data_IF_338723641243
#
_entry.id   IF_338723641243
#
_cell.length_a   1.000
_cell.length_b   1.000
_cell.length_c   1.000
_cell.angle_alpha   90.00
_cell.angle_beta   90.00
_cell.angle_gamma   90.00
#
_symmetry.space_group_name_H-M   'P 1'
#
loop_
_entity.id
_entity.type
_entity.pdbx_description
1 polymer ?
#
# COMPACT_ATOMS: atom_id res chain seq x y z
N UNK A 1 1.34 -9.65 -14.75
CA UNK A 1 1.43 -8.38 -15.87
C UNK A 1 2.74 -7.59 -15.36
N UNK A 2 3.53 -7.47 -16.38
CA UNK A 2 4.47 -6.73 -16.41
C UNK A 2 4.45 -5.01 -16.85
N UNK A 3 5.07 -3.86 -16.10
CA UNK A 3 4.83 -2.75 -16.80
C UNK A 3 6.12 -2.15 -16.52
N UNK A 4 7.34 -1.26 -17.10
CA UNK A 4 8.00 -0.46 -16.94
C UNK A 4 7.56 0.48 -16.69
N UNK A 5 7.88 1.19 -15.63
CA UNK A 5 7.68 2.31 -15.46
C UNK A 5 9.33 3.32 -14.99
N UNK A 6 8.66 4.47 -14.79
CA UNK A 6 10.13 5.75 -15.09
C UNK A 6 9.71 6.49 -13.23
N UNK A 7 10.60 6.48 -12.50
CA UNK A 7 10.90 7.37 -11.61
C UNK A 7 11.02 8.77 -12.27
N UNK A 8 10.27 9.55 -11.41
CA UNK A 8 10.02 11.18 -11.61
C UNK A 8 10.32 11.98 -10.75
N UNK A 9 10.85 13.35 -11.28
CA UNK A 9 12.00 14.39 -10.33
C UNK A 9 11.66 14.05 -8.66
N UNK A 10 12.78 14.16 -8.03
CA UNK A 10 13.01 13.86 -6.68
C UNK A 10 12.50 12.46 -6.02
N UNK A 11 12.61 11.11 -6.93
CA UNK A 11 12.37 9.61 -6.54
C UNK A 11 10.94 9.15 -6.29
N UNK A 12 9.80 10.32 -7.41
CA UNK A 12 8.48 9.77 -7.00
C UNK A 12 8.34 8.64 -8.27
N UNK A 13 7.82 8.03 -8.09
CA UNK A 13 7.06 7.00 -8.55
C UNK A 13 5.40 7.27 -8.72
N UNK A 14 4.93 6.73 -9.75
CA UNK A 14 3.45 7.04 -10.19
C UNK A 14 2.58 5.67 -10.18
N UNK A 15 1.85 5.89 -9.08
CA UNK A 15 1.29 3.84 -9.01
C UNK A 15 0.13 3.69 -10.18
N UNK A 16 0.17 2.65 -11.26
CA UNK A 16 -1.14 2.85 -12.15
C UNK A 16 -2.47 2.87 -11.65
N UNK A 17 -3.48 3.16 -12.02
CA UNK A 17 -4.71 3.16 -12.23
C UNK A 17 -5.43 1.73 -11.50
N UNK A 18 -4.65 0.89 -12.70
CA UNK A 18 -5.18 -0.23 -12.04
C UNK A 18 -4.69 -1.05 -10.86
N UNK A 19 -3.58 -0.80 -10.55
CA UNK A 19 -2.91 -1.04 -9.53
C UNK A 19 -3.49 -0.80 -8.51
N UNK A 20 -3.73 0.62 -8.80
CA UNK A 20 -3.98 1.55 -7.30
C UNK A 20 -5.72 0.78 -6.91
N UNK A 21 -6.65 0.53 -7.88
CA UNK A 21 -7.67 0.25 -7.96
C UNK A 21 -7.52 -1.40 -7.00
N UNK A 22 -7.22 -2.43 -7.51
CA UNK A 22 -6.80 -3.97 -7.01
C UNK A 22 -6.02 -3.70 -5.69
N UNK A 23 -5.39 -3.00 -4.98
CA UNK A 23 -5.24 -2.82 -3.94
C UNK A 23 -5.89 -1.51 -2.83
N UNK A 24 -6.75 -0.68 -3.31
CA UNK A 24 -7.36 0.28 -3.05
C UNK A 24 -6.62 0.93 -2.18
N UNK A 25 -5.70 1.68 -3.10
CA UNK A 25 -4.56 2.37 -2.47
C UNK A 25 -5.15 3.85 -2.73
N UNK A 26 -5.08 4.91 -1.74
CA UNK A 26 -5.68 5.98 -1.99
C UNK A 26 -4.15 6.98 -1.57
N UNK A 27 -4.85 8.63 -2.03
CA UNK A 27 -4.01 9.17 -1.85
C UNK A 27 -3.15 9.57 -0.20
N UNK A 28 -2.05 9.21 0.13
CA UNK A 28 -1.80 9.51 1.21
C UNK A 28 -1.53 8.07 2.01
N UNK A 29 -1.99 7.05 1.61
CA UNK A 29 -1.65 5.80 2.13
C UNK A 29 -0.64 5.49 2.62
N UNK A 30 -0.27 5.04 3.25
CA UNK A 30 1.31 4.50 3.39
C UNK A 30 1.71 2.84 2.78
N UNK A 31 2.71 2.69 2.14
CA UNK A 31 2.94 2.08 1.51
C UNK A 31 4.68 1.53 1.99
N UNK A 32 5.17 -0.15 2.39
CA UNK A 32 5.94 -0.22 2.89
C UNK A 32 6.86 -0.89 2.09
N UNK A 33 8.02 0.00 1.94
CA UNK A 33 9.22 0.10 0.82
C UNK A 33 9.77 -1.52 1.48
N UNK A 34 10.89 -2.67 0.41
CA UNK A 34 10.78 -4.00 1.13
C UNK A 34 12.10 -4.20 0.15
N UNK A 35 13.20 -3.93 0.33
CA UNK A 35 14.68 -4.53 -0.30
C UNK A 35 15.09 -5.80 -0.37
N UNK A 36 14.69 -6.64 -1.39
CA UNK A 36 14.87 -7.92 -1.39
C UNK A 36 16.23 -8.24 -2.00
N UNK A 37 17.33 -7.20 -2.30
CA UNK A 37 18.45 -7.46 -2.81
C UNK A 37 18.56 -7.85 -3.73
N UNK A 38 17.49 -8.42 -4.52
CA UNK A 38 17.28 -8.62 -6.41
C UNK A 38 16.76 -7.51 -6.40
N UNK A 39 15.46 -6.84 -5.73
CA UNK A 39 15.08 -5.75 -6.68
C UNK A 39 13.91 -5.53 -5.33
N UNK A 40 12.49 -4.25 -5.30
CA UNK A 40 11.90 -3.71 -4.51
C UNK A 40 10.79 -4.01 -4.41
N UNK A 41 10.34 -4.47 -3.41
CA UNK A 41 9.15 -5.10 -3.29
C UNK A 41 7.85 -3.85 -2.29
N UNK A 42 7.28 -3.45 -3.59
CA UNK A 42 5.70 -2.57 -2.59
C UNK A 42 4.65 -3.38 -2.13
N UNK A 43 4.67 -3.02 -0.68
CA UNK A 43 3.39 -3.72 0.25
C UNK A 43 2.39 -2.66 0.85
N UNK A 44 0.78 -2.28 0.16
CA UNK A 44 0.10 -1.81 1.20
C UNK A 44 0.02 -1.97 2.77
N UNK A 45 0.39 -1.03 3.40
CA UNK A 45 -0.05 -0.79 4.64
C UNK A 45 -1.23 -0.77 4.83
N UNK A 46 -1.81 -2.19 5.44
CA UNK A 46 -3.48 -1.47 5.88
C UNK A 46 -3.23 -1.59 6.97
N UNK A 47 -4.06 -0.36 7.49
CA UNK A 47 -4.15 -0.38 8.77
C UNK A 47 -4.82 -1.22 9.59
N UNK A 48 -4.42 -1.57 10.80
CA UNK A 48 -4.93 -2.84 11.50
C UNK A 48 -6.36 -1.73 12.71
N UNK A 49 -6.47 -0.91 13.11
CA UNK A 49 -7.13 -0.23 13.87
C UNK A 49 -8.47 -0.38 13.61
N UNK A 50 -8.91 -0.03 12.53
CA UNK A 50 -10.44 -0.51 12.61
C UNK A 50 -10.84 -1.47 12.71
N UNK A 51 -9.83 -2.78 12.02
CA UNK A 51 -10.31 -3.62 12.91
C UNK A 51 -10.40 -4.38 14.10
N UNK A 52 -9.41 -3.51 14.81
CA UNK A 52 -9.21 -3.74 16.17
C UNK A 52 -10.12 -3.24 16.73
N UNK A 53 -10.90 -1.95 17.26
CA UNK A 53 -11.77 -1.10 17.57
C UNK A 53 -13.51 -2.17 17.27
N UNK A 54 -13.10 -2.44 16.17
CA UNK A 54 -14.80 -3.02 15.51
C UNK A 54 -14.64 -4.53 16.64
N UNK A 55 -13.58 -5.24 17.03
CA UNK A 55 -13.34 -6.55 17.74
C UNK A 55 -13.74 -6.15 19.31
N UNK A 56 -12.91 -4.45 19.72
CA UNK A 56 -13.24 -4.13 20.82
C UNK A 56 -14.72 -3.82 21.26
N UNK A 57 -15.14 -3.33 20.23
CA UNK A 57 -16.77 -2.92 20.87
C UNK A 57 -17.34 -3.91 20.54
N UNK A 58 -17.33 -5.16 19.49
CA UNK A 58 -17.96 -6.43 20.11
C UNK A 58 -17.79 -7.22 21.50
N UNK A 59 -16.62 -7.37 21.84
CA UNK A 59 -16.13 -7.85 23.52
C UNK A 59 -16.89 -6.83 24.65
N UNK A 60 -17.66 -5.42 24.37
CA UNK A 60 -18.40 -5.03 25.62
C UNK A 60 -19.50 -4.91 25.26
N UNK A 61 -20.59 -5.85 24.46
CA UNK A 61 -21.37 -6.45 24.04
C UNK A 61 -21.56 -7.49 25.07
#
# INVERSE_FOLDING_TARGET
MSQTIQIRKKGNLTIPMEIRKKYQLEEGDPVTLIDTGEGIFLSPKRSLLPKLVAEIEALRE
#
